data_IF_498813672635
#
_entry.id   IF_498813672635
#
_cell.length_a   1.000
_cell.length_b   1.000
_cell.length_c   1.000
_cell.angle_alpha   90.00
_cell.angle_beta   90.00
_cell.angle_gamma   90.00
#
_symmetry.space_group_name_H-M   'P 1'
#
loop_
_entity.id
_entity.type
_entity.pdbx_description
1 polymer ?
#
# COMPACT_ATOMS: atom_id res chain seq x y z
N UNK A 1 66.93 43.74 14.32
CA UNK A 1 66.04 43.14 14.94
C UNK A 1 65.41 43.29 12.95
N UNK A 2 65.69 41.98 12.56
CA UNK A 2 64.73 42.21 11.08
C UNK A 2 64.95 40.28 10.89
N UNK A 3 64.06 39.26 11.14
CA UNK A 3 64.19 38.22 9.93
C UNK A 3 62.74 37.80 10.04
N UNK A 4 62.93 37.82 8.02
CA UNK A 4 61.23 37.06 7.66
C UNK A 4 61.21 35.27 8.21
N UNK A 5 60.07 34.66 7.58
CA UNK A 5 59.56 33.92 7.28
C UNK A 5 58.21 33.95 6.62
N UNK A 6 57.60 33.36 5.62
CA UNK A 6 57.94 32.19 5.25
C UNK A 6 56.42 31.70 5.02
N UNK A 7 55.86 31.78 3.90
CA UNK A 7 54.46 31.42 4.22
C UNK A 7 54.63 29.79 3.71
N UNK A 8 52.99 28.90 3.98
CA UNK A 8 53.05 28.16 3.75
C UNK A 8 51.04 28.09 3.88
N UNK A 9 50.16 28.39 2.66
CA UNK A 9 49.09 27.52 2.32
C UNK A 9 48.87 26.24 2.39
N UNK A 10 47.78 25.91 3.00
CA UNK A 10 47.03 24.57 2.07
C UNK A 10 45.85 24.99 1.84
N UNK A 11 45.77 24.05 0.58
CA UNK A 11 44.60 24.41 -0.31
C UNK A 11 43.36 23.00 0.34
N UNK A 12 42.74 23.23 0.46
CA UNK A 12 41.00 22.82 0.69
C UNK A 12 40.39 22.60 -0.62
N UNK A 13 40.69 21.21 -1.22
CA UNK A 13 40.41 20.96 -2.36
C UNK A 13 38.84 20.41 -1.96
N UNK A 14 37.63 21.11 -3.19
CA UNK A 14 36.79 21.17 -2.98
C UNK A 14 36.14 19.42 -4.29
N UNK A 15 35.75 18.46 -3.65
CA UNK A 15 35.54 17.63 -4.78
C UNK A 15 33.59 18.07 -5.01
N UNK A 16 33.57 18.98 -6.71
CA UNK A 16 32.50 19.02 -7.06
C UNK A 16 32.20 17.73 -8.30
N UNK A 17 31.33 17.01 -8.16
CA UNK A 17 30.57 16.00 -8.61
C UNK A 17 29.76 16.52 -9.51
N UNK A 18 29.63 16.74 -10.99
CA UNK A 18 28.95 17.15 -11.65
C UNK A 18 28.05 16.10 -12.18
N UNK A 19 27.12 16.41 -11.64
CA UNK A 19 25.76 15.53 -12.66
C UNK A 19 25.56 16.05 -14.27
N UNK A 20 25.85 15.79 -15.07
CA UNK A 20 25.69 15.74 -16.47
C UNK A 20 24.55 14.95 -16.77
N UNK A 21 23.56 16.28 -17.63
CA UNK A 21 21.85 15.77 -17.34
C UNK A 21 21.57 14.96 -18.91
N UNK A 22 20.54 14.54 -18.82
CA UNK A 22 19.78 14.07 -20.04
C UNK A 22 18.41 14.96 -19.99
N UNK A 23 18.70 15.48 -20.22
CA UNK A 23 17.10 16.31 -21.28
C UNK A 23 16.61 15.41 -22.40
N UNK A 24 15.04 14.93 -22.58
CA UNK A 24 14.46 14.19 -23.25
C UNK A 24 13.56 15.25 -24.15
N UNK A 25 13.89 15.82 -24.60
CA UNK A 25 12.87 17.01 -25.69
C UNK A 25 11.90 15.76 -26.37
N UNK A 26 10.85 16.11 -25.90
CA UNK A 26 9.48 15.44 -26.42
C UNK A 26 8.97 16.75 -27.73
N UNK A 27 8.84 16.11 -28.69
CA UNK A 27 8.69 17.07 -30.26
C UNK A 27 7.40 17.30 -30.35
N UNK A 28 6.94 18.12 -30.06
CA UNK A 28 5.14 18.71 -30.33
C UNK A 28 5.06 18.55 -31.77
N UNK A 29 4.08 17.98 -32.05
CA UNK A 29 3.97 17.61 -33.46
C UNK A 29 2.41 18.81 -33.72
N UNK A 30 2.05 19.88 -34.15
CA UNK A 30 0.97 20.26 -34.07
C UNK A 30 0.75 19.89 -35.54
N UNK A 31 -1.01 19.18 -35.29
CA UNK A 31 -1.93 18.87 -36.76
C UNK A 31 -2.85 19.56 -36.31
N UNK A 32 -2.92 20.79 -37.48
CA UNK A 32 -3.94 21.43 -37.65
C UNK A 32 -5.17 20.93 -38.95
N UNK A 33 -6.03 21.36 -39.33
CA UNK A 33 -7.60 20.90 -39.73
C UNK A 33 -8.49 19.69 -39.13
N UNK A 34 -9.85 20.30 -38.96
CA UNK A 34 -11.00 20.75 -39.16
C UNK A 34 -12.29 19.72 -39.32
N UNK A 35 -13.16 20.32 -38.75
CA UNK A 35 -14.68 19.59 -38.91
C UNK A 35 -15.02 18.89 -39.96
N UNK A 36 -15.80 17.31 -39.97
CA UNK A 36 -16.42 16.14 -40.23
C UNK A 36 -17.07 15.25 -39.19
N UNK A 37 -18.41 15.37 -39.39
CA UNK A 37 -19.28 14.48 -38.97
C UNK A 37 -19.38 13.16 -39.22
N UNK A 38 -19.25 11.96 -38.57
CA UNK A 38 -19.25 11.14 -39.25
C UNK A 38 -19.19 9.74 -38.40
N UNK A 39 -20.00 9.09 -38.23
CA UNK A 39 -18.99 7.61 -37.67
C UNK A 39 -19.02 6.51 -38.47
N UNK A 40 -17.98 5.95 -37.94
CA UNK A 40 -17.30 4.58 -38.33
C UNK A 40 -16.15 3.83 -37.40
N UNK A 41 -16.83 3.30 -36.77
CA UNK A 41 -15.66 2.17 -36.52
C UNK A 41 -14.64 1.47 -36.84
N UNK A 42 -13.54 1.99 -36.47
CA UNK A 42 -12.32 1.90 -37.41
C UNK A 42 -11.15 1.26 -36.50
N UNK A 43 -10.77 0.15 -37.12
CA UNK A 43 -9.89 -1.11 -36.10
C UNK A 43 -8.79 -0.42 -36.00
N UNK A 44 -8.51 -0.80 -34.32
CA UNK A 44 -7.30 -0.34 -33.57
C UNK A 44 -6.56 -1.44 -33.71
N UNK A 45 -5.15 -0.53 -35.05
CA UNK A 45 -4.20 -1.02 -35.31
C UNK A 45 -2.90 -1.01 -34.03
N UNK A 46 -2.24 -1.77 -33.65
CA UNK A 46 -1.14 -1.80 -33.27
C UNK A 46 -0.51 -0.91 -32.03
N UNK A 47 -1.30 -1.50 -30.68
CA UNK A 47 -0.63 -1.15 -29.56
C UNK A 47 0.83 -1.90 -29.51
N UNK A 48 1.69 -0.57 -29.12
CA UNK A 48 3.12 -1.07 -29.08
C UNK A 48 3.09 -2.61 -27.80
N UNK A 49 3.55 -3.77 -28.58
CA UNK A 49 3.46 -4.75 -27.51
C UNK A 49 4.45 -5.60 -27.44
N UNK A 50 5.19 -4.55 -26.09
CA UNK A 50 6.46 -4.53 -25.38
C UNK A 50 5.79 -5.30 -24.10
N UNK A 51 6.10 -6.68 -23.53
CA UNK A 51 5.36 -7.56 -22.38
C UNK A 51 3.46 -7.19 -22.56
N UNK A 52 3.25 -7.65 -23.09
CA UNK A 52 1.76 -8.42 -22.79
C UNK A 52 2.00 -9.32 -21.55
N UNK A 53 1.79 -9.11 -20.40
CA UNK A 53 1.89 -10.17 -19.00
C UNK A 53 1.01 -11.39 -19.55
N UNK A 54 1.27 -12.45 -19.29
CA UNK A 54 0.42 -13.35 -19.60
C UNK A 54 -0.63 -13.25 -18.92
N UNK A 55 -2.20 -13.61 -19.83
CA UNK A 55 -3.24 -13.82 -19.88
C UNK A 55 -3.87 -14.64 -18.25
N UNK A 56 -4.17 -13.77 -17.23
CA UNK A 56 -4.24 -14.13 -15.76
C UNK A 56 -5.22 -15.57 -15.99
N UNK A 57 -5.42 -16.56 -16.98
CA UNK A 57 -6.39 -17.47 -17.71
C UNK A 57 -5.60 -18.92 -17.10
N UNK A 58 -4.35 -18.48 -16.74
CA UNK A 58 -3.68 -20.01 -15.61
C UNK A 58 -3.52 -19.44 -13.94
N UNK A 59 -4.09 -19.40 -13.46
CA UNK A 59 -3.51 -19.10 -12.16
C UNK A 59 -3.27 -20.56 -11.03
N UNK A 60 -2.71 -20.71 -10.59
CA UNK A 60 -2.89 -22.15 -9.39
C UNK A 60 -2.94 -21.47 -8.49
N UNK A 61 -4.26 -22.08 -7.65
CA UNK A 61 -4.16 -21.85 -6.37
C UNK A 61 -4.00 -22.50 -5.11
N UNK A 62 -3.11 -22.40 -4.35
CA UNK A 62 -2.99 -23.50 -3.05
C UNK A 62 -3.62 -22.23 -1.54
N UNK A 63 -3.99 -23.55 -0.75
CA UNK A 63 -3.87 -23.06 0.41
C UNK A 63 -2.56 -22.88 1.43
N UNK A 64 -2.29 -22.17 1.65
CA UNK A 64 -0.89 -21.83 3.04
C UNK A 64 -1.61 -22.47 4.26
N UNK A 65 -0.27 -22.79 4.70
CA UNK A 65 -0.15 -23.53 5.85
C UNK A 65 -0.34 -22.91 7.19
N UNK A 66 -1.13 -22.94 7.83
CA UNK A 66 -1.21 -22.02 9.36
C UNK A 66 -1.09 -23.13 10.16
N UNK A 67 -0.14 -22.29 11.54
CA UNK A 67 0.09 -23.30 12.34
C UNK A 67 -0.77 -23.51 13.52
N UNK A 68 -2.08 -22.86 13.19
CA UNK A 68 -3.24 -23.45 14.09
C UNK A 68 -3.08 -23.79 15.73
N UNK A 69 -2.96 -22.60 16.04
CA UNK A 69 -4.55 -22.18 17.57
C UNK A 69 -4.71 -20.67 17.14
N UNK A 70 -6.04 -20.30 16.75
CA UNK A 70 -5.82 -18.84 16.65
C UNK A 70 -6.53 -18.65 15.24
N UNK A 71 -7.32 -17.36 15.17
CA UNK A 71 -8.12 -16.73 13.66
C UNK A 71 -6.40 -16.26 13.11
N UNK A 72 -6.54 -16.75 11.24
CA UNK A 72 -5.84 -15.92 10.55
C UNK A 72 -5.78 -14.69 10.49
N UNK A 73 -4.84 -13.59 10.77
CA UNK A 73 -4.97 -12.22 10.29
C UNK A 73 -5.45 -12.15 8.45
N UNK A 74 -6.45 -11.44 8.80
CA UNK A 74 -7.13 -11.54 7.38
C UNK A 74 -6.49 -10.55 6.28
N UNK A 75 -5.48 -9.50 6.47
CA UNK A 75 -4.70 -8.87 6.25
C UNK A 75 -3.51 -9.50 5.78
N UNK A 76 -2.95 -10.02 4.91
CA UNK A 76 -1.88 -10.38 4.18
C UNK A 76 -1.30 -9.45 3.75
N UNK A 77 -0.11 -9.29 3.76
CA UNK A 77 1.29 -8.36 2.87
C UNK A 77 1.49 -9.46 2.01
N UNK A 78 2.34 -8.86 0.94
CA UNK A 78 3.14 -9.68 -0.10
C UNK A 78 4.65 -8.33 -0.16
N UNK A 79 5.59 -8.88 -0.48
CA UNK A 79 6.91 -7.91 -0.82
C UNK A 79 6.46 -7.90 -2.78
N UNK A 80 7.30 -6.72 -2.95
CA UNK A 80 7.20 -6.78 -4.41
C UNK A 80 7.80 -7.90 -5.40
N UNK A 81 8.13 -8.51 -5.00
CA UNK A 81 9.03 -9.99 -5.49
C UNK A 81 8.28 -10.78 -5.73
N UNK A 82 6.92 -10.91 -4.10
CA UNK A 82 5.69 -11.84 -4.27
C UNK A 82 6.90 -13.11 -3.13
N UNK A 83 7.99 -13.02 -3.26
CA UNK A 83 8.56 -13.73 -2.37
C UNK A 83 8.32 -14.40 -0.85
N UNK A 84 7.77 -12.97 -0.30
CA UNK A 84 7.02 -13.02 0.68
C UNK A 84 6.00 -12.96 1.23
N UNK A 85 5.28 -13.45 2.08
CA UNK A 85 3.87 -13.13 2.69
C UNK A 85 4.04 -12.95 3.76
N UNK A 86 3.40 -12.04 4.45
CA UNK A 86 3.09 -12.43 6.03
C UNK A 86 1.59 -11.76 6.47
N UNK A 87 1.57 -12.07 7.41
CA UNK A 87 0.03 -11.21 8.85
C UNK A 87 0.58 -11.32 10.01
N UNK A 88 0.09 -10.92 10.73
CA UNK A 88 0.04 -11.02 12.45
C UNK A 88 -0.75 -11.90 12.63
N UNK A 89 -0.17 -11.98 14.16
CA UNK A 89 -1.00 -13.81 14.92
C UNK A 89 -2.06 -12.80 15.88
N UNK A 90 -3.45 -12.64 14.95
CA UNK A 90 -4.63 -12.32 16.04
C UNK A 90 -4.40 -12.36 17.84
N UNK A 91 -3.72 -11.70 18.56
CA UNK A 91 -4.17 -11.95 20.45
C UNK A 91 -2.71 -12.36 20.32
N UNK A 92 -1.62 -12.67 19.77
CA UNK A 92 -0.27 -13.16 20.19
C UNK A 92 0.51 -11.76 19.73
N UNK A 93 2.28 -11.55 20.25
CA UNK A 93 2.89 -11.19 20.00
C UNK A 93 3.71 -11.43 18.85
N UNK A 94 3.79 -12.49 18.38
CA UNK A 94 4.02 -13.03 16.94
C UNK A 94 3.73 -12.57 15.48
N UNK A 95 3.94 -12.71 14.49
CA UNK A 95 3.48 -12.67 13.37
C UNK A 95 3.87 -14.08 12.56
N UNK A 96 3.10 -14.36 11.15
CA UNK A 96 3.89 -15.20 10.49
C UNK A 96 4.57 -15.19 9.38
N UNK A 97 5.47 -15.68 8.85
CA UNK A 97 6.00 -15.64 7.55
C UNK A 97 5.88 -16.64 6.37
N UNK A 98 5.50 -16.67 5.37
CA UNK A 98 5.28 -17.67 4.04
C UNK A 98 6.81 -17.24 3.26
N UNK A 99 8.07 -17.69 3.60
CA UNK A 99 8.62 -17.67 1.99
C UNK A 99 8.77 -18.80 1.42
N UNK A 100 8.62 -18.80 -0.02
CA UNK A 100 9.00 -19.72 -0.56
C UNK A 100 7.42 -21.47 -0.47
N UNK A 101 6.67 -20.66 0.19
CA UNK A 101 5.55 -21.81 0.44
C UNK A 101 6.44 -22.41 2.25
N UNK A 102 7.30 -21.91 2.71
CA UNK A 102 7.38 -22.38 3.52
C UNK A 102 6.93 -21.20 4.70
N UNK A 103 5.96 -22.09 5.82
CA UNK A 103 5.78 -21.03 6.97
C UNK A 103 7.12 -20.95 8.24
N UNK A 104 7.12 -19.87 8.41
CA UNK A 104 8.01 -19.78 9.84
C UNK A 104 6.77 -18.62 10.82
N UNK A 105 6.73 -19.39 12.04
CA UNK A 105 6.09 -18.43 13.30
C UNK A 105 7.57 -17.75 13.53
N UNK A 106 7.33 -15.97 13.33
CA UNK A 106 8.35 -15.06 14.18
C UNK A 106 8.10 -14.85 15.17
N UNK A 107 8.69 -15.21 17.00
CA UNK A 107 8.53 -14.97 17.83
C UNK A 107 9.69 -13.94 17.79
N UNK A 108 9.78 -13.08 19.51
CA UNK A 108 10.48 -12.24 19.60
C UNK A 108 10.43 -10.71 19.06
N UNK A 109 9.31 -10.12 18.67
CA UNK A 109 9.26 -8.83 18.26
C UNK A 109 9.27 -8.06 19.53
N UNK A 110 9.88 -7.45 19.75
CA UNK A 110 10.53 -6.67 20.82
C UNK A 110 9.07 -6.26 21.91
N UNK A 111 9.20 -6.21 22.95
CA UNK A 111 7.69 -5.72 24.40
C UNK A 111 6.80 -6.89 24.23
N UNK A 112 5.62 -6.32 25.35
CA UNK A 112 4.63 -6.84 25.36
C UNK A 112 3.34 -6.21 24.84
N UNK A 113 2.77 -7.34 24.57
CA UNK A 113 1.28 -6.55 23.16
C UNK A 113 0.95 -7.36 22.19
N UNK A 114 -0.08 -7.15 21.72
CA UNK A 114 -0.65 -7.79 20.16
C UNK A 114 0.46 -7.22 19.15
N UNK A 115 1.34 -7.85 18.36
CA UNK A 115 2.00 -7.41 17.27
C UNK A 115 0.90 -7.26 15.84
N UNK A 116 0.78 -6.01 15.08
CA UNK A 116 0.40 -5.75 14.00
C UNK A 116 1.28 -5.47 13.21
N UNK A 117 1.25 -5.94 11.61
CA UNK A 117 2.25 -6.39 10.49
C UNK A 117 1.72 -5.08 9.49
N UNK A 118 2.48 -4.04 8.86
CA UNK A 118 2.02 -2.77 8.56
C UNK A 118 2.99 -3.30 6.71
N UNK A 119 4.03 -3.80 6.50
CA UNK A 119 4.24 -4.13 5.66
C UNK A 119 5.33 -5.12 5.16
N UNK A 120 5.94 -5.50 4.18
CA UNK A 120 7.30 -6.38 4.08
C UNK A 120 7.82 -6.14 2.41
N UNK A 121 9.34 -5.55 3.03
CA UNK A 121 9.86 -5.78 1.22
C UNK A 121 10.78 -6.98 0.54
N UNK A 122 11.28 -6.90 -0.32
CA UNK A 122 11.64 -7.82 -1.15
C UNK A 122 12.95 -8.48 -0.81
N UNK A 123 13.49 -7.77 0.35
CA UNK A 123 14.65 -8.51 1.33
C UNK A 123 14.36 -9.41 2.54
N UNK A 124 12.49 -9.10 2.71
CA UNK A 124 12.17 -9.91 4.01
C UNK A 124 12.60 -9.15 4.90
N UNK A 125 12.84 -8.04 4.68
CA UNK A 125 12.61 -7.00 6.02
C UNK A 125 10.71 -6.57 6.29
N UNK A 126 10.49 -7.09 7.71
CA UNK A 126 8.75 -6.87 7.64
C UNK A 126 8.95 -5.53 8.86
N UNK A 127 8.06 -4.95 9.05
CA UNK A 127 8.04 -3.95 9.57
C UNK A 127 6.36 -3.89 10.29
N UNK A 128 5.95 -3.49 11.77
CA UNK A 128 5.27 -3.35 11.85
C UNK A 128 5.01 -2.48 13.45
N UNK A 129 3.68 -2.35 14.20
CA UNK A 129 3.63 -1.63 15.33
C UNK A 129 3.28 -2.94 16.16
N UNK A 130 2.72 -2.15 17.61
CA UNK A 130 2.02 -2.93 18.63
C UNK A 130 1.68 -1.80 19.82
N UNK A 131 0.39 -2.67 20.84
CA UNK A 131 0.11 -2.21 21.62
C UNK A 131 1.41 -1.83 22.56
N UNK A 132 0.88 -0.11 23.58
CA UNK A 132 2.27 -0.68 24.51
C UNK A 132 1.78 -1.05 25.29
N UNK A 133 3.21 -1.61 26.09
CA UNK A 133 2.88 -2.23 27.46
C UNK A 133 2.27 -1.54 28.93
N UNK A 134 1.60 -0.78 28.96
CA UNK A 134 1.14 0.09 30.10
C UNK A 134 -0.60 0.57 29.98
N UNK A 135 -0.68 -0.03 28.71
CA UNK A 135 -2.77 0.40 28.20
C UNK A 135 -2.26 1.79 27.59
N UNK A 136 -1.09 2.42 27.42
CA UNK A 136 -1.45 3.16 26.42
C UNK A 136 -1.74 3.49 24.88
N UNK A 137 -2.30 4.59 24.76
CA UNK A 137 -2.33 4.41 23.17
C UNK A 137 -0.96 5.15 22.66
N UNK A 138 -0.42 4.74 22.50
CA UNK A 138 1.42 4.56 22.43
C UNK A 138 1.86 3.56 21.58
N UNK A 139 1.58 3.41 20.51
CA UNK A 139 2.01 2.32 19.40
C UNK A 139 3.53 2.40 19.67
N UNK A 140 4.11 1.29 19.69
CA UNK A 140 5.79 1.08 19.53
C UNK A 140 5.81 0.26 18.39
N UNK A 141 6.69 1.38 17.10
CA UNK A 141 6.89 0.64 15.83
C UNK A 141 8.54 0.01 15.82
N UNK A 142 8.10 -1.11 14.89
CA UNK A 142 9.31 -2.18 15.00
C UNK A 142 9.71 -2.64 13.59
N UNK A 143 11.07 -3.11 13.72
CA UNK A 143 11.57 -3.64 12.42
C UNK A 143 11.83 -4.86 12.47
N UNK A 144 11.54 -6.45 11.92
CA UNK A 144 12.04 -7.23 11.85
C UNK A 144 13.16 -7.69 10.60
N UNK A 145 14.43 -8.24 10.49
CA UNK A 145 15.55 -7.96 9.88
C UNK A 145 16.35 -8.71 9.87
N UNK A 146 17.12 -9.72 8.91
CA UNK A 146 18.15 -10.59 9.21
C UNK A 146 17.91 -11.76 10.88
N UNK A 147 16.78 -12.24 11.37
CA UNK A 147 16.53 -12.64 12.09
C UNK A 147 16.09 -12.55 13.39
N UNK A 148 16.43 -10.35 13.67
CA UNK A 148 16.42 -9.80 14.70
C UNK A 148 15.06 -8.45 14.28
N UNK A 149 14.57 -8.35 15.70
CA UNK A 149 13.62 -7.33 15.82
C UNK A 149 14.47 -6.10 16.26
N UNK A 150 13.84 -5.23 16.23
CA UNK A 150 14.68 -3.66 16.81
C UNK A 150 13.09 -2.86 16.43
N UNK A 151 13.33 -1.74 17.98
CA UNK A 151 12.22 -0.69 18.26
C UNK A 151 12.63 0.32 17.03
N UNK A 152 11.57 1.12 16.38
CA UNK A 152 11.67 2.43 15.68
C UNK A 152 11.16 3.57 16.74
N UNK A 153 11.87 4.61 16.45
CA UNK A 153 11.48 5.56 17.26
C UNK A 153 11.03 6.51 16.08
N UNK A 154 9.98 7.87 16.54
CA UNK A 154 9.55 8.86 16.11
C UNK A 154 11.19 9.89 16.25
N UNK A 155 10.63 10.96 15.13
CA UNK A 155 11.66 12.16 15.79
C UNK A 155 12.02 12.70 17.06
N UNK A 156 13.12 12.47 17.54
CA UNK A 156 13.56 12.82 18.99
C UNK A 156 12.64 12.03 19.89
N UNK A 157 12.75 10.66 19.61
CA UNK A 157 11.99 10.03 20.39
C UNK A 157 10.76 9.57 20.75
N UNK A 158 10.08 10.37 19.73
CA UNK A 158 8.28 10.38 19.61
C UNK A 158 7.45 9.04 19.71
N UNK A 159 6.87 8.81 19.99
CA UNK A 159 5.65 7.53 19.73
C UNK A 159 5.24 7.40 18.21
N UNK A 160 5.04 5.96 17.33
CA UNK A 160 4.87 6.33 16.29
C UNK A 160 3.25 5.55 16.23
N UNK A 161 2.35 6.19 15.70
CA UNK A 161 1.04 5.68 16.02
C UNK A 161 0.64 4.58 14.97
N UNK A 162 1.36 4.64 13.51
CA UNK A 162 0.94 3.82 12.25
C UNK A 162 2.00 4.11 11.28
N UNK A 163 2.51 2.37 11.41
CA UNK A 163 3.63 2.38 9.93
C UNK A 163 3.04 2.13 8.91
N UNK A 164 3.18 3.08 7.64
CA UNK A 164 2.31 2.86 6.28
C UNK A 164 3.00 1.75 5.55
N UNK A 165 4.67 1.88 4.96
CA UNK A 165 5.10 1.32 4.09
C UNK A 165 6.62 1.23 4.04
N UNK A 166 6.94 -0.11 3.56
CA UNK A 166 8.01 -0.46 3.27
C UNK A 166 8.69 -0.48 2.11
N UNK A 167 9.84 -0.01 1.49
CA UNK A 167 10.52 -0.27 0.35
C UNK A 167 11.22 -1.09 -0.36
N UNK A 168 11.55 -1.46 -1.22
CA UNK A 168 12.65 -2.35 -1.24
C UNK A 168 14.14 -1.84 -1.11
N UNK A 169 14.21 -0.35 -1.08
CA UNK A 169 15.63 0.25 -0.36
C UNK A 169 15.76 -0.45 0.92
N UNK A 170 14.65 -0.31 1.72
CA UNK A 170 14.30 -0.80 3.08
C UNK A 170 13.68 1.22 3.59
N UNK A 171 13.74 1.85 2.97
CA UNK A 171 13.40 3.10 3.41
C UNK A 171 11.58 3.03 4.24
N UNK A 172 11.32 3.35 5.42
CA UNK A 172 10.15 2.62 6.15
C UNK A 172 9.40 4.09 5.83
N UNK A 173 8.17 4.16 6.23
CA UNK A 173 7.24 5.59 6.12
C UNK A 173 6.12 5.48 7.19
N UNK A 174 6.31 6.54 7.67
CA UNK A 174 4.75 6.87 8.85
C UNK A 174 4.08 7.92 8.71
N UNK A 175 3.12 7.95 9.09
CA UNK A 175 2.29 9.43 9.71
C UNK A 175 2.98 9.54 10.49
N UNK A 176 3.09 11.47 10.78
CA UNK A 176 4.19 11.97 11.58
C UNK A 176 2.65 12.55 12.90
N UNK A 177 3.04 11.82 14.17
CA UNK A 177 1.93 12.03 15.30
C UNK A 177 2.03 13.95 15.18
N UNK A 178 0.41 14.04 15.65
CA UNK A 178 0.54 15.76 15.62
C UNK A 178 1.52 15.50 17.07
N UNK A 179 2.08 16.96 17.28
CA UNK A 179 3.27 17.09 18.21
C UNK A 179 2.18 17.69 19.93
N UNK A 180 0.85 17.65 20.08
CA UNK A 180 -0.17 18.29 20.79
C UNK A 180 -0.22 17.34 22.26
N UNK A 181 0.33 17.58 23.82
CA UNK A 181 0.13 17.15 24.67
C UNK A 181 -1.81 16.97 24.93
N UNK A 182 -2.09 17.60 24.05
CA UNK A 182 -3.76 18.21 24.37
C UNK A 182 -4.68 16.69 23.86
N UNK A 183 -3.91 16.04 22.86
CA UNK A 183 -5.25 14.26 22.69
C UNK A 183 -5.79 14.68 21.80
N UNK A 184 -6.37 16.24 21.33
CA UNK A 184 -7.26 16.69 20.42
C UNK A 184 -6.62 16.23 19.01
N UNK A 185 -5.29 16.38 18.89
CA UNK A 185 -4.78 16.48 17.50
C UNK A 185 -3.76 15.50 16.91
N UNK A 186 -4.42 14.54 16.22
CA UNK A 186 -3.57 13.27 16.43
C UNK A 186 -2.44 12.50 15.23
N UNK A 187 -2.60 13.80 14.24
CA UNK A 187 -1.51 13.31 12.95
C UNK A 187 -0.56 14.98 12.76
N UNK A 188 0.64 14.95 12.66
CA UNK A 188 0.94 16.50 12.14
C UNK A 188 1.25 16.11 10.37
N UNK A 189 1.66 17.67 10.14
CA UNK A 189 1.50 18.50 8.64
C UNK A 189 3.02 17.22 8.02
N UNK A 190 3.20 15.91 8.59
CA UNK A 190 4.59 15.53 8.20
C UNK A 190 4.20 13.85 7.87
N UNK A 191 5.22 13.22 7.51
CA UNK A 191 5.43 11.96 7.72
C UNK A 191 6.92 12.09 8.30
N UNK A 192 7.06 10.68 9.08
CA UNK A 192 8.27 10.10 9.53
C UNK A 192 9.09 8.88 8.36
N UNK A 193 10.02 9.19 8.17
CA UNK A 193 10.70 8.07 7.32
C UNK A 193 12.08 7.64 8.07
N UNK A 194 12.55 6.46 7.98
CA UNK A 194 13.92 5.57 8.68
C UNK A 194 14.35 5.20 7.18
N UNK A 195 15.78 5.56 7.43
CA UNK A 195 16.55 5.04 6.36
C UNK A 195 17.02 3.58 6.62
N UNK A 196 17.21 3.06 5.61
CA UNK A 196 17.52 1.46 5.85
C UNK A 196 18.67 1.52 7.03
N UNK A 197 18.36 0.58 7.89
CA UNK A 197 18.95 0.69 9.37
C UNK A 197 18.82 0.90 10.20
N UNK A 198 18.60 2.61 10.28
CA UNK A 198 18.39 3.44 11.25
C UNK A 198 16.91 3.01 11.93
N UNK A 199 17.04 3.52 13.62
CA UNK A 199 16.16 3.46 14.54
C UNK A 199 15.23 4.64 15.03
N UNK A 200 15.89 5.71 14.36
CA UNK A 200 15.07 7.25 14.73
C UNK A 200 14.65 7.60 13.51
N UNK A 201 13.39 8.02 13.47
CA UNK A 201 12.98 8.80 12.36
C UNK A 201 13.55 10.34 11.98
N UNK A 202 13.36 10.60 10.43
CA UNK A 202 13.11 12.12 10.40
C UNK A 202 12.36 12.22 9.59
N UNK A 203 11.66 13.60 10.28
CA UNK A 203 10.14 14.36 9.51
C UNK A 203 10.37 15.34 8.01
N UNK A 204 9.82 14.43 7.14
CA UNK A 204 9.25 15.06 5.62
C UNK A 204 8.50 15.91 6.08
N UNK A 205 8.29 17.08 6.06
CA UNK A 205 6.57 18.07 5.76
C UNK A 205 6.42 17.54 3.88
N UNK A 206 4.99 17.03 4.33
CA UNK A 206 4.15 16.58 3.22
C UNK A 206 3.57 18.30 2.86
N UNK A 207 3.87 18.44 1.88
CA UNK A 207 2.57 19.45 1.31
C UNK A 207 0.99 19.32 0.92
N UNK A 208 0.38 19.97 1.09
CA UNK A 208 -1.31 20.02 2.06
C UNK A 208 -1.69 21.30 0.55
N UNK A 209 -2.78 20.78 -0.33
CA UNK A 209 -3.10 21.57 -0.80
C UNK A 209 -4.50 22.40 -0.14
N UNK A 210 -4.56 21.96 1.08
CA UNK A 210 -5.89 22.30 1.68
C UNK A 210 -5.67 22.63 2.53
N UNK A 211 -5.95 24.17 3.52
CA UNK A 211 -5.34 24.24 4.82
C UNK A 211 -6.03 23.30 5.76
N UNK A 212 -5.45 23.34 6.95
CA UNK A 212 -6.75 22.61 8.06
C UNK A 212 -6.66 21.25 7.61
N UNK A 213 -5.58 20.57 7.17
CA UNK A 213 -5.67 18.97 6.72
C UNK A 213 -4.17 18.02 7.03
N UNK A 214 -4.42 17.41 7.79
CA UNK A 214 -3.17 16.81 7.83
C UNK A 214 -3.39 15.45 6.98
N UNK A 215 -1.58 15.02 6.16
CA UNK A 215 -1.69 13.42 5.58
C UNK A 215 -2.08 12.70 6.00
N UNK A 216 -2.29 11.73 5.50
CA UNK A 216 -1.84 9.94 6.00
C UNK A 216 -1.51 9.10 4.93
N UNK A 217 -0.54 8.70 4.93
CA UNK A 217 -0.17 8.03 3.90
C UNK A 217 -0.03 6.25 4.04
N UNK A 218 -0.72 5.37 3.01
CA UNK A 218 -1.14 4.22 3.13
C UNK A 218 -0.02 3.15 2.54
N UNK A 219 0.47 3.53 1.23
CA UNK A 219 1.80 3.14 0.87
C UNK A 219 2.84 3.78 0.10
N UNK A 220 3.90 2.97 -0.12
CA UNK A 220 4.61 3.65 -1.09
C UNK A 220 5.44 2.70 -2.15
N UNK A 221 5.91 3.39 -3.05
CA UNK A 221 6.29 2.37 -3.92
C UNK A 221 7.95 2.67 -4.04
N UNK A 222 8.61 1.77 -4.95
CA UNK A 222 9.86 1.56 -4.83
C UNK A 222 10.60 2.81 -5.27
N UNK A 223 9.56 4.16 -5.64
CA UNK A 223 10.89 5.34 -6.77
C UNK A 223 10.20 6.20 -5.58
N UNK A 224 9.57 6.06 -4.47
CA UNK A 224 9.14 6.91 -2.95
C UNK A 224 8.10 7.73 -3.10
N UNK A 225 7.20 7.22 -4.57
CA UNK A 225 5.85 7.77 -4.54
C UNK A 225 5.04 7.34 -3.18
N UNK A 226 4.67 8.13 -2.36
CA UNK A 226 3.69 7.93 -1.67
C UNK A 226 2.01 8.29 -2.10
N UNK A 227 1.56 7.28 -1.76
CA UNK A 227 -0.41 7.29 -1.57
C UNK A 227 -0.97 7.46 -0.26
N UNK A 228 -2.34 7.93 -0.20
CA UNK A 228 -2.76 8.19 1.01
C UNK A 228 -4.36 9.00 1.05
N UNK A 229 -4.31 9.85 2.01
CA UNK A 229 -5.05 10.52 2.06
C UNK A 229 -5.28 12.33 2.42
N UNK A 230 -5.93 13.13 2.51
CA UNK A 230 -5.91 14.49 3.71
C UNK A 230 -7.39 14.31 3.99
N UNK A 231 -7.13 14.06 5.58
CA UNK A 231 -8.68 14.63 6.50
C UNK A 231 -8.33 16.10 6.73
N UNK A 232 -9.61 16.46 6.95
CA UNK A 232 -9.80 17.50 7.80
C UNK A 232 -9.43 17.73 9.12
N UNK A 233 -8.98 18.99 10.04
CA UNK A 233 -9.20 19.10 10.98
C UNK A 233 -10.34 19.03 12.73
N UNK A 234 -11.23 19.50 11.68
CA UNK A 234 -12.24 19.22 12.13
C UNK A 234 -13.09 17.88 12.27
N UNK A 235 -12.16 16.68 11.68
CA UNK A 235 -12.75 15.42 12.01
C UNK A 235 -12.10 14.26 12.75
N UNK A 236 -11.00 15.33 13.26
CA UNK A 236 -10.25 14.32 14.58
C UNK A 236 -11.05 14.09 15.45
N UNK A 237 -11.99 15.26 15.56
CA UNK A 237 -12.71 15.72 16.49
C UNK A 237 -14.20 14.51 17.00
N UNK A 238 -14.24 13.55 15.32
CA UNK A 238 -15.86 13.83 15.03
C UNK A 238 -15.94 11.96 14.85
N UNK A 239 -14.97 11.49 14.85
CA UNK A 239 -15.22 9.53 15.16
C UNK A 239 -16.11 9.22 13.78
N UNK A 240 -16.05 9.41 12.77
CA UNK A 240 -16.88 8.65 11.43
C UNK A 240 -17.75 9.49 10.24
N UNK A 241 -17.99 10.19 9.79
CA UNK A 241 -18.39 10.90 8.95
C UNK A 241 -17.27 11.48 8.41
N UNK A 242 -16.81 10.78 6.59
CA UNK A 242 -15.49 11.22 6.44
C UNK A 242 -14.99 12.69 5.46
N UNK A 243 -14.22 12.84 5.22
CA UNK A 243 -13.56 14.11 3.90
C UNK A 243 -12.46 13.51 3.69
N UNK A 244 -12.25 12.59 3.38
CA UNK A 244 -11.17 12.36 3.05
C UNK A 244 -10.65 12.65 1.10
N UNK A 245 -9.78 13.11 1.07
CA UNK A 245 -9.28 13.07 -0.18
C UNK A 245 -8.08 12.48 -0.70
N UNK A 246 -8.10 12.28 -1.42
CA UNK A 246 -7.37 10.67 -2.13
C UNK A 246 -5.94 11.76 -2.75
N UNK A 247 -4.86 11.65 -2.40
CA UNK A 247 -3.93 11.63 -2.43
C UNK A 247 -2.63 11.41 -3.13
N UNK A 248 -1.39 11.71 -3.84
CA UNK A 248 0.10 11.16 -3.94
C UNK A 248 0.74 12.20 -3.35
N UNK A 249 1.82 11.89 -2.76
CA UNK A 249 3.07 12.57 -2.59
C UNK A 249 4.43 12.01 -3.91
N UNK A 250 4.95 12.72 -4.50
CA UNK A 250 6.32 12.79 -4.93
C UNK A 250 7.19 12.58 -3.79
N UNK A 251 8.64 11.79 -3.83
CA UNK A 251 9.91 11.93 -3.21
C UNK A 251 9.96 13.24 -2.01
N UNK A 252 10.14 14.52 -2.91
CA UNK A 252 9.76 16.06 -2.63
C UNK A 252 8.88 16.54 -1.55
N UNK A 253 7.56 15.55 -0.95
CA UNK A 253 6.53 15.42 -0.35
C UNK A 253 5.48 16.34 -1.13
N UNK A 254 5.97 16.92 -2.62
CA UNK A 254 4.77 17.53 -3.54
C UNK A 254 3.47 16.69 -3.71
N UNK A 255 2.23 17.18 -3.07
CA UNK A 255 1.11 16.69 -3.37
C UNK A 255 0.78 16.89 -4.82
N UNK A 256 -0.28 15.86 -5.05
CA UNK A 256 -0.75 16.14 -6.45
C UNK A 256 -2.26 15.33 -5.89
N UNK A 257 -3.30 15.85 -6.23
CA UNK A 257 -4.58 15.39 -5.97
C UNK A 257 -5.31 14.17 -6.71
N UNK A 258 -5.74 13.23 -6.47
CA UNK A 258 -6.39 12.12 -7.49
C UNK A 258 -7.90 12.49 -7.51
N UNK A 259 -8.56 12.68 -8.74
CA UNK A 259 -9.64 13.25 -8.85
C UNK A 259 -10.45 12.35 -9.19
N UNK A 260 -11.08 11.53 -7.49
CA UNK A 260 -12.01 11.04 -7.04
C UNK A 260 -13.24 11.88 -6.71
N UNK A 261 -14.34 12.08 -7.87
CA UNK A 261 -15.56 12.78 -7.64
C UNK A 261 -16.22 12.18 -6.82
N UNK A 262 -15.83 11.42 -5.77
CA UNK A 262 -16.60 11.26 -4.32
C UNK A 262 -16.04 11.04 -2.92
N UNK A 263 -17.23 11.78 -2.19
CA UNK A 263 -16.70 12.46 -0.89
C UNK A 263 -16.01 10.82 -0.32
N UNK A 264 -15.02 10.91 0.69
CA UNK A 264 -14.11 9.68 1.31
C UNK A 264 -13.41 9.52 0.44
N UNK A 265 -12.26 9.46 -0.71
CA UNK A 265 -11.31 9.04 -1.23
C UNK A 265 -10.41 8.83 -0.58
N UNK A 266 -9.97 8.21 -0.57
CA UNK A 266 -8.43 7.11 -0.61
C UNK A 266 -7.52 6.30 -1.14
N UNK A 267 -6.10 6.84 -1.51
CA UNK A 267 -5.69 6.02 -2.08
C UNK A 267 -4.64 4.90 -0.75
N UNK A 268 -4.88 3.70 -1.57
CA UNK A 268 -4.58 2.46 -0.86
C UNK A 268 -3.60 1.81 -1.18
N UNK A 269 -3.08 1.53 -2.11
CA UNK A 269 -1.90 0.56 -2.93
C UNK A 269 -1.85 2.02 -4.30
N UNK A 270 -0.27 1.54 -3.95
CA UNK A 270 0.57 1.90 -5.32
C UNK A 270 1.61 0.63 -6.32
N UNK A 271 1.75 0.58 -7.21
CA UNK A 271 2.62 -0.18 -7.96
C UNK A 271 3.64 0.42 -8.95
N UNK A 272 4.46 0.43 -9.29
CA UNK A 272 5.38 1.35 -10.72
C UNK A 272 4.39 2.41 -10.81
N UNK A 273 3.45 2.83 -11.50
CA UNK A 273 3.05 3.70 -12.25
C UNK A 273 1.31 3.65 -12.35
N UNK A 274 0.84 3.07 -11.47
CA UNK A 274 -0.69 2.48 -10.81
C UNK A 274 -0.87 2.97 -9.52
N UNK A 275 -2.10 3.15 -9.21
CA UNK A 275 -2.40 3.37 -7.68
C UNK A 275 -3.91 3.02 -7.49
N UNK A 276 -4.27 2.53 -6.71
CA UNK A 276 -5.82 2.15 -6.50
C UNK A 276 -6.35 3.38 -5.29
N UNK A 277 -7.21 3.78 -5.60
CA UNK A 277 -8.16 4.58 -4.71
C UNK A 277 -9.62 4.31 -5.08
N UNK A 278 -10.37 4.09 -3.11
CA UNK A 278 -11.81 3.81 -3.21
C UNK A 278 -12.59 5.19 -2.32
N UNK A 279 -13.42 5.27 -3.14
CA UNK A 279 -14.63 6.29 -2.58
C UNK A 279 -15.59 5.22 -1.66
N UNK A 280 -16.53 5.70 -1.22
CA UNK A 280 -17.13 5.39 -0.49
C UNK A 280 -18.29 3.70 -1.10
N UNK A 281 -18.15 3.66 -2.22
CA UNK A 281 -19.27 3.14 -2.80
C UNK A 281 -18.27 2.12 -4.35
N UNK A 282 -16.98 2.77 -4.50
CA UNK A 282 -16.30 2.63 -5.74
C UNK A 282 -14.66 2.17 -5.77
N UNK A 283 -14.38 1.42 -6.31
CA UNK A 283 -12.91 1.31 -6.37
C UNK A 283 -12.40 2.08 -7.77
N UNK A 284 -11.25 2.47 -7.86
CA UNK A 284 -10.67 3.29 -9.00
C UNK A 284 -9.24 2.85 -9.09
N UNK A 285 -9.05 2.48 -10.03
CA UNK A 285 -7.39 2.85 -10.93
C UNK A 285 -6.81 4.01 -11.21
N UNK A 286 -5.71 4.14 -11.55
CA UNK A 286 -5.17 4.96 -12.08
C UNK A 286 -3.94 5.33 -12.21
N UNK A 287 -3.00 5.92 -13.35
CA UNK A 287 -1.23 6.35 -13.56
C UNK A 287 -1.41 7.63 -12.76
N UNK A 288 -0.03 7.39 -12.54
CA UNK A 288 0.35 8.43 -11.20
C UNK A 288 1.16 9.52 -12.20
N UNK A 289 1.06 9.81 -13.20
CA UNK A 289 0.54 10.93 -14.20
C UNK A 289 0.39 11.98 -13.89
N UNK A 290 1.21 13.34 -14.52
CA UNK A 290 0.33 14.25 -14.04
C UNK A 290 -0.79 14.89 -14.47
N UNK A 291 -1.95 14.19 -14.75
CA UNK A 291 -3.08 14.20 -15.04
C UNK A 291 -3.72 13.42 -14.79
N UNK A 292 -3.82 12.55 -13.70
CA UNK A 292 -4.29 10.85 -13.24
C UNK A 292 -6.09 11.04 -13.84
N UNK A 293 -6.32 9.77 -14.24
CA UNK A 293 -7.83 10.10 -14.96
C UNK A 293 -8.28 8.73 -14.63
N UNK A 294 -8.95 8.67 -13.18
CA UNK A 294 -9.59 7.62 -12.71
C UNK A 294 -10.86 6.75 -13.66
N UNK A 295 -9.84 5.60 -13.46
CA UNK A 295 -11.20 4.00 -14.10
C UNK A 295 -11.80 3.93 -12.80
N UNK A 296 -13.25 3.77 -13.05
CA UNK A 296 -13.86 3.09 -12.33
C UNK A 296 -13.62 1.64 -12.71
N UNK A 297 -13.88 0.84 -11.47
CA UNK A 297 -13.38 -0.59 -11.73
C UNK A 297 -14.89 -1.03 -10.85
N UNK A 298 -16.25 -1.12 -11.71
CA UNK A 298 -17.41 -1.23 -11.83
C UNK A 298 -17.32 -3.05 -11.18
N UNK A 299 -18.54 -3.01 -9.75
CA UNK A 299 -18.72 -4.64 -9.61
C UNK A 299 -17.21 -5.10 -8.75
N UNK A 300 -16.27 -4.07 -8.71
CA UNK A 300 -14.96 -4.78 -8.73
C UNK A 300 -14.41 -3.63 -7.21
N UNK A 301 -14.63 -4.60 -6.11
CA UNK A 301 -13.58 -3.80 -4.98
C UNK A 301 -11.85 -3.99 -5.30
N UNK A 302 -11.07 -3.17 -4.90
CA UNK A 302 -9.99 -3.13 -5.12
C UNK A 302 -9.11 -3.19 -4.06
N UNK A 303 -7.99 -3.90 -3.60
CA UNK A 303 -7.16 -3.96 -2.15
C UNK A 303 -5.81 -3.69 -3.41
N UNK A 304 -5.33 -4.29 -3.83
CA UNK A 304 -4.11 -4.13 -4.57
C UNK A 304 -3.72 -3.65 -6.04
N UNK A 305 -2.71 -3.77 -6.69
CA UNK A 305 -2.37 -3.12 -7.89
C UNK A 305 -0.63 -3.91 -8.38
N UNK A 306 -0.65 -4.31 -9.65
CA UNK A 306 0.70 -4.60 -10.25
C UNK A 306 0.84 -3.81 -10.96
N UNK A 307 2.15 -3.76 -10.96
CA UNK A 307 2.73 -2.06 -12.33
C UNK A 307 2.50 -2.59 -14.00
N UNK A 308 1.76 -3.57 -13.83
CA UNK A 308 1.02 -3.57 -15.35
C UNK A 308 -0.60 -2.91 -15.07
N UNK A 309 -0.97 -2.77 -14.10
CA UNK A 309 -2.30 -1.72 -14.18
C UNK A 309 -3.29 -2.80 -13.55
N UNK A 310 -3.53 -4.34 -13.64
CA UNK A 310 -4.46 -4.78 -13.31
C UNK A 310 -4.56 -5.12 -11.58
N UNK A 311 -5.74 -4.77 -11.18
CA UNK A 311 -6.01 -4.31 -9.79
C UNK A 311 -6.93 -5.87 -9.53
N UNK A 312 -6.39 -6.11 -8.10
CA UNK A 312 -6.98 -7.18 -7.38
C UNK A 312 -7.70 -7.09 -6.27
N UNK A 313 -8.24 -7.74 -5.77
CA UNK A 313 -9.55 -8.01 -4.96
C UNK A 313 -10.88 -8.47 -5.06
N UNK A 314 -11.89 -8.27 -5.26
CA UNK A 314 -13.14 -9.36 -4.72
C UNK A 314 -13.76 -8.86 -5.81
N UNK A 315 -14.51 -10.09 -6.94
CA UNK A 315 -15.39 -9.59 -7.74
C UNK A 315 -17.03 -9.33 -6.68
N UNK A 316 -17.81 -9.09 -6.70
CA UNK A 316 -19.41 -8.97 -6.47
C UNK A 316 -19.74 -9.81 -7.04
N UNK A 317 -20.48 -11.04 -6.43
CA UNK A 317 -21.11 -11.69 -7.08
C UNK A 317 -22.14 -11.21 -7.47
N UNK A 318 -22.64 -11.94 -8.88
CA UNK A 318 -24.21 -10.82 -9.59
C UNK A 318 -25.32 -11.92 -9.37
N UNK A 319 -24.74 -12.89 -8.71
CA UNK A 319 -25.80 -13.89 -7.95
C UNK A 319 -26.46 -14.26 -7.06
N UNK A 320 -26.48 -12.78 -6.44
CA UNK A 320 -27.32 -12.35 -5.06
C UNK A 320 -28.86 -12.51 -4.95
N UNK A 321 -28.94 -13.68 -5.75
CA UNK A 321 -30.35 -14.17 -5.45
C UNK A 321 -30.13 -14.38 -4.13
N UNK A 322 -30.38 -13.77 -3.15
CA UNK A 322 -30.67 -14.08 -1.34
C UNK A 322 -31.62 -15.43 -1.87
N UNK A 323 -30.34 -16.15 -0.86
CA UNK A 323 -30.49 -17.43 -0.76
C UNK A 323 -32.06 -17.85 0.12
N UNK A 324 -32.51 -17.20 1.43
CA UNK A 324 -33.69 -16.86 1.72
C UNK A 324 -34.69 -16.49 1.69
N UNK A 325 -34.55 -15.47 0.52
CA UNK A 325 -35.82 -15.17 -0.24
C UNK A 325 -36.80 -13.97 0.92
N UNK A 326 -36.03 -13.60 1.94
CA UNK A 326 -36.31 -12.14 3.30
C UNK A 326 -36.46 -11.02 2.22
N UNK A 327 -35.76 -10.99 1.06
CA UNK A 327 -35.70 -9.37 -0.03
C UNK A 327 -35.27 -8.66 1.10
N UNK A 328 -34.51 -9.01 2.24
CA UNK A 328 -32.94 -8.25 3.04
C UNK A 328 -31.81 -8.28 2.57
N UNK A 329 -31.58 -7.48 1.61
CA UNK A 329 -30.40 -7.42 1.18
C UNK A 329 -28.90 -7.36 1.61
N UNK A 330 -29.02 -7.81 3.00
CA UNK A 330 -28.32 -7.31 4.16
C UNK A 330 -26.57 -8.62 4.08
N UNK A 331 -26.69 -9.05 3.00
CA UNK A 331 -25.51 -10.27 3.00
C UNK A 331 -24.71 -9.53 1.52
N UNK A 332 -24.18 -8.01 1.97
CA UNK A 332 -22.85 -6.98 0.90
C UNK A 332 -21.98 -8.26 0.73
N UNK A 333 -21.80 -9.02 1.36
CA UNK A 333 -20.21 -9.42 1.05
C UNK A 333 -19.83 -10.60 0.49
N UNK A 334 -20.91 -11.53 -0.15
CA UNK A 334 -20.21 -12.14 -1.04
C UNK A 334 -19.24 -11.73 -2.17
N UNK A 335 -17.81 -11.60 -1.85
CA UNK A 335 -16.36 -11.37 -2.61
C UNK A 335 -17.02 -12.70 -3.24
N UNK A 336 -15.70 -13.17 -4.49
CA UNK A 336 -15.11 -14.09 -4.65
C UNK A 336 -13.69 -13.28 -4.85
N UNK A 337 -12.64 -14.06 -4.69
CA UNK A 337 -11.13 -13.38 -5.06
C UNK A 337 -11.14 -13.15 -6.35
N UNK A 338 -10.55 -12.19 -7.35
CA UNK A 338 -10.74 -11.55 -8.06
C UNK A 338 -9.68 -10.79 -9.04
N UNK A 339 -9.79 -10.74 -10.24
CA UNK A 339 -9.07 -9.85 -11.29
C UNK A 339 -9.62 -8.52 -12.11
N UNK A 340 -9.34 -7.38 -11.97
CA UNK A 340 -9.84 -6.47 -12.91
C UNK A 340 -8.64 -5.59 -13.95
N UNK A 341 -8.53 -6.89 -15.54
CA UNK A 341 -7.81 -6.24 -16.04
C UNK A 341 -8.59 -5.26 -16.89
N UNK A 342 -9.60 -5.42 -17.93
CA UNK A 342 -10.27 -4.95 -18.52
C UNK A 342 -11.86 -4.90 -18.47
N UNK A 343 -12.00 -6.09 -17.49
CA UNK A 343 -13.11 -6.87 -17.18
C UNK A 343 -13.31 -7.13 -15.81
N UNK A 344 -14.20 -7.20 -14.64
CA UNK A 344 -14.18 -7.82 -13.57
C UNK A 344 -14.16 -9.50 -13.80
N UNK A 345 -13.38 -10.37 -13.19
CA UNK A 345 -13.56 -12.03 -13.41
C UNK A 345 -12.24 -12.52 -12.41
N UNK A 346 -13.62 -13.73 -11.79
CA UNK A 346 -13.07 -14.19 -10.43
C UNK A 346 -11.97 -15.29 -10.81
N UNK A 347 -10.70 -14.76 -10.11
CA UNK A 347 -9.31 -16.25 -9.87
C UNK A 347 -10.15 -17.56 -9.42
N UNK A 348 -9.73 -19.03 -10.13
CA UNK A 348 -9.72 -20.22 -9.44
C UNK A 348 -9.97 -19.93 -7.80
N UNK A 349 -10.63 -21.15 -7.25
CA UNK A 349 -10.50 -21.64 -5.84
C UNK A 349 -10.43 -22.66 -5.02
N UNK A 350 -10.45 -23.00 -4.48
CA UNK A 350 -9.72 -24.44 -4.23
C UNK A 350 -11.34 -24.72 -3.63
N UNK A 351 -11.67 -25.87 -3.77
CA UNK A 351 -12.90 -26.20 -3.77
C UNK A 351 -13.06 -27.53 -2.70
N UNK A 352 -13.93 -27.66 -2.25
CA UNK A 352 -14.16 -28.16 -0.61
C UNK A 352 -13.59 -27.97 0.32
N UNK A 353 -12.78 -27.14 0.44
CA UNK A 353 -12.61 -26.01 1.62
C UNK A 353 -13.64 -25.86 2.90
N UNK A 354 -13.07 -26.35 3.62
CA UNK A 354 -14.03 -25.66 5.03
C UNK A 354 -13.90 -24.78 5.45
N UNK A 355 -14.56 -23.41 5.70
CA UNK A 355 -14.26 -22.43 6.63
C UNK A 355 -13.34 -22.93 7.43
N UNK A 356 -12.37 -22.23 7.86
CA UNK A 356 -11.59 -22.02 9.19
C UNK A 356 -12.31 -21.86 10.79
N UNK A 357 -13.29 -21.70 10.31
CA UNK A 357 -14.56 -20.83 11.53
C UNK A 357 -15.73 -20.71 10.98
N UNK A 358 -16.33 -21.15 11.71
CA UNK A 358 -17.84 -20.89 11.43
C UNK A 358 -18.92 -19.88 12.02
N UNK A 359 -17.89 -19.60 13.09
CA UNK A 359 -19.14 -17.71 13.92
C UNK A 359 -18.40 -16.57 13.22
N UNK A 360 -16.83 -16.77 12.63
CA UNK A 360 -16.73 -15.54 12.17
C UNK A 360 -17.71 -14.95 11.00
N UNK A 361 -17.97 -13.93 11.31
CA UNK A 361 -18.67 -13.49 9.99
C UNK A 361 -17.84 -12.71 9.09
N UNK A 362 -17.43 -13.56 8.04
CA UNK A 362 -16.72 -13.37 6.77
C UNK A 362 -15.66 -12.28 6.55
N UNK A 363 -14.38 -13.11 6.64
CA UNK A 363 -13.01 -12.68 6.43
C UNK A 363 -13.35 -12.25 4.66
N UNK A 364 -13.33 -11.16 4.33
CA UNK A 364 -13.61 -11.28 3.36
C UNK A 364 -12.73 -12.07 2.15
N UNK A 365 -13.89 -13.04 1.13
CA UNK A 365 -12.96 -13.73 -0.03
C UNK A 365 -12.60 -12.98 -0.71
N UNK A 366 -11.49 -12.26 -0.80
CA UNK A 366 -10.75 -11.24 -1.85
C UNK A 366 -9.12 -11.47 -1.41
N UNK A 367 -8.37 -11.18 -2.55
CA UNK A 367 -6.90 -10.69 -2.81
C UNK A 367 -6.98 -9.70 -2.10
N UNK A 368 -5.69 -9.80 -0.99
CA UNK A 368 -5.02 -8.56 -0.23
C UNK A 368 -3.74 -8.01 -0.52
N UNK A 369 -3.22 -8.90 -1.28
CA UNK A 369 -1.63 -8.48 -1.66
C UNK A 369 -1.23 -8.95 -3.25
N UNK A 370 -1.12 -8.10 -3.81
CA UNK A 370 -0.52 -8.95 -5.45
C UNK A 370 1.55 -8.41 -5.32
N UNK A 371 2.29 -9.25 -6.33
CA UNK A 371 3.19 -9.07 -6.04
C UNK A 371 3.33 -7.82 -7.48
N UNK A 372 4.73 -7.25 -7.82
CA UNK A 372 4.38 -5.74 -8.78
C UNK A 372 4.59 -6.38 -10.42
N UNK A 373 4.56 -8.17 -10.51
CA UNK A 373 4.27 -8.86 -11.79
C UNK A 373 3.57 -9.40 -11.77
N UNK A 374 2.59 -8.86 -10.92
CA UNK A 374 0.80 -9.91 -10.58
C UNK A 374 1.35 -11.22 -10.37
N UNK A 375 2.25 -12.59 -10.75
CA UNK A 375 2.72 -13.47 -10.86
C UNK A 375 2.17 -14.07 -9.82
N UNK A 376 2.28 -13.59 -8.57
CA UNK A 376 1.65 -13.87 -7.37
C UNK A 376 0.63 -13.33 -6.63
N UNK A 377 -0.48 -13.62 -5.87
CA UNK A 377 -1.31 -12.85 -5.16
C UNK A 377 -1.43 -13.98 -3.72
N UNK A 378 -2.01 -12.84 -2.68
CA UNK A 378 -2.15 -13.22 -1.76
C UNK A 378 -3.25 -12.96 -0.81
N UNK A 379 -4.77 -13.95 -0.38
CA UNK A 379 -5.57 -13.19 0.49
C UNK A 379 -6.36 -14.38 0.98
N UNK A 380 -7.89 -14.75 1.21
CA UNK A 380 -8.11 -15.05 1.63
C UNK A 380 -9.59 -15.96 1.02
N UNK A 381 -10.09 -17.35 1.06
CA UNK A 381 -11.01 -18.06 0.87
C UNK A 381 -11.58 -18.89 1.99
N UNK A 382 -12.75 -18.41 2.43
CA UNK A 382 -13.52 -18.73 3.24
C UNK A 382 -12.96 -18.95 4.65
N UNK A 383 -12.42 -17.68 4.87
CA UNK A 383 -11.00 -17.61 6.05
C UNK A 383 -9.94 -18.54 6.04
N UNK A 384 -9.65 -19.36 5.09
CA UNK A 384 -8.43 -19.82 5.05
C UNK A 384 -7.51 -18.38 4.38
N UNK A 385 -6.28 -18.42 4.82
CA UNK A 385 -5.40 -17.85 3.78
C UNK A 385 -4.73 -18.85 2.57
N UNK A 386 -4.71 -18.16 0.92
CA UNK A 386 -4.50 -18.63 0.11
C UNK A 386 -3.14 -17.91 -0.83
N UNK A 387 -3.03 -18.47 -1.69
CA UNK A 387 -1.83 -17.86 -2.68
C UNK A 387 -2.08 -18.44 -4.03
N UNK A 388 -2.15 -17.07 -5.28
CA UNK A 388 -2.13 -17.56 -6.47
C UNK A 388 -0.83 -17.51 -6.92
N UNK A 389 -0.98 -18.51 -8.12
CA UNK A 389 0.66 -18.26 -8.80
C UNK A 389 0.03 -17.91 -9.98
N UNK A 390 0.47 -17.18 -10.85
CA UNK A 390 -0.46 -17.04 -12.28
C UNK A 390 0.74 -17.09 -13.35
N UNK A 391 0.74 -17.33 -14.52
CA UNK A 391 1.56 -17.70 -15.41
C UNK A 391 1.26 -17.54 -16.48
#
# INVERSE_FOLDING_TARGET
MTKRFGGRWWLVGAITVAVAGLAATTLTVIGSGDSGNGGDSASLSKLDTKTVPPDAGSCDVELLDWPAEGEPGFDLKMSPNGEYIVTDTPGSSDFVMWHNGKLTVVSDVPGEGDASVSGVNSQGVVIGTRSGSDGSTAYEAWRYEDGEASELRGSGGSAVLDLAAVNDEGTIVAAEPAGSSSGDDLYGNGILTWAPGDTEATTVSLSTTTSGRAPTVRDMSNDGTLVGGQFSEEMMDAAGEGDYQARMWDSSGKATAIPIGEYDALASDVAGDWVIASGESNSYRLTTTAKPVPEKLGGFTATAVDTSGRAYGGVVSPTGEDENGDGIDDDPDQHVPGVFDSKARPLPVVEDVKPLHQDVPYGLDIVTAASEDGAKLAGNWKGNPVMWTCG
#
